data_IF_626562814363
#
_entry.id   IF_626562814363
#
_cell.length_a   1.000
_cell.length_b   1.000
_cell.length_c   1.000
_cell.angle_alpha   90.00
_cell.angle_beta   90.00
_cell.angle_gamma   90.00
#
_symmetry.space_group_name_H-M   'P 1'
#
loop_
_entity.id
_entity.type
_entity.pdbx_description
1 polymer ?
#
# COMPACT_ATOMS: atom_id res chain seq x y z
N UNK A 1 -16.19 2.37 -36.15
CA UNK A 1 -16.82 3.19 -35.70
C UNK A 1 -16.03 3.20 -34.45
N UNK A 2 -15.32 4.12 -34.01
CA UNK A 2 -13.94 4.93 -33.50
C UNK A 2 -13.67 4.45 -31.75
N UNK A 3 -12.06 3.58 -31.78
CA UNK A 3 -11.67 3.61 -30.40
C UNK A 3 -11.74 4.83 -30.32
N UNK A 4 -12.17 5.75 -29.42
CA UNK A 4 -11.18 6.61 -28.62
C UNK A 4 -10.17 6.00 -27.68
N UNK A 5 -8.99 6.51 -28.58
CA UNK A 5 -7.76 6.03 -28.26
C UNK A 5 -7.55 7.25 -26.71
N UNK A 6 -7.54 6.64 -25.31
CA UNK A 6 -7.19 7.42 -24.56
C UNK A 6 -5.93 8.23 -24.50
N UNK A 7 -6.05 9.17 -25.07
CA UNK A 7 -4.57 9.95 -24.89
C UNK A 7 -4.36 10.04 -23.17
N UNK A 8 -3.07 9.26 -22.91
CA UNK A 8 -2.17 9.17 -21.53
C UNK A 8 -2.12 10.61 -21.28
N UNK A 9 -2.47 11.39 -20.21
CA UNK A 9 -1.95 12.41 -19.48
C UNK A 9 -0.34 12.54 -19.29
N UNK A 10 -0.13 13.26 -20.36
CA UNK A 10 1.28 13.93 -19.51
C UNK A 10 1.65 13.47 -17.60
N UNK A 11 2.75 12.89 -17.63
CA UNK A 11 3.27 12.98 -16.18
C UNK A 11 3.35 14.12 -15.51
N UNK A 12 3.66 15.36 -16.33
CA UNK A 12 3.37 16.76 -15.82
C UNK A 12 1.35 17.31 -15.10
N UNK A 13 1.11 17.15 -16.22
CA UNK A 13 -0.34 17.33 -16.23
C UNK A 13 -1.16 16.27 -14.62
N UNK A 14 -0.82 14.96 -14.71
CA UNK A 14 -1.33 14.42 -14.03
C UNK A 14 -0.58 14.32 -12.25
N UNK A 15 0.59 15.11 -12.31
CA UNK A 15 1.04 15.29 -11.21
C UNK A 15 0.21 16.73 -10.69
N UNK A 16 -0.28 17.88 -11.73
CA UNK A 16 -1.11 18.87 -11.43
C UNK A 16 -2.33 18.39 -11.08
N UNK A 17 -3.12 17.44 -11.60
CA UNK A 17 -4.33 16.76 -10.96
C UNK A 17 -4.17 16.11 -9.51
N UNK A 18 -3.45 15.27 -9.25
CA UNK A 18 -3.30 14.99 -7.89
C UNK A 18 -2.68 16.13 -7.05
N UNK A 19 -2.49 17.48 -6.84
CA UNK A 19 -2.10 18.25 -6.44
C UNK A 19 -3.19 19.03 -6.23
N UNK A 20 -4.00 19.01 -7.38
CA UNK A 20 -5.48 19.94 -7.00
C UNK A 20 -6.28 19.12 -6.36
N UNK A 21 -6.37 18.22 -6.03
CA UNK A 21 -7.00 16.61 -5.30
C UNK A 21 -6.78 16.74 -3.88
N UNK A 22 -5.41 17.77 -3.07
CA UNK A 22 -4.73 17.67 -2.21
C UNK A 22 -3.77 15.97 -1.99
N UNK A 23 -3.45 15.31 -3.41
CA UNK A 23 -2.44 14.11 -2.86
C UNK A 23 -1.35 14.75 -3.15
N UNK A 24 -0.55 13.71 -2.95
CA UNK A 24 0.82 13.13 -3.43
C UNK A 24 1.21 12.45 -4.52
N UNK A 25 2.35 12.86 -5.40
CA UNK A 25 2.60 12.30 -6.50
C UNK A 25 3.99 12.22 -6.67
N UNK A 26 4.42 10.79 -6.54
CA UNK A 26 6.04 10.43 -6.66
C UNK A 26 5.83 9.96 -7.52
N UNK A 27 6.46 10.47 -9.17
CA UNK A 27 6.80 9.94 -10.21
C UNK A 27 7.82 9.19 -10.47
N UNK A 28 7.71 7.74 -10.80
CA UNK A 28 8.50 7.08 -11.48
C UNK A 28 10.17 7.69 -12.03
N UNK A 29 11.17 7.35 -11.26
CA UNK A 29 12.26 7.56 -12.30
C UNK A 29 12.43 7.14 -13.45
N UNK A 30 12.99 7.96 -14.70
CA UNK A 30 12.55 7.98 -16.38
C UNK A 30 14.15 6.84 -16.37
N UNK A 31 14.25 5.79 -17.07
CA UNK A 31 14.49 4.78 -17.43
C UNK A 31 15.00 3.44 -16.70
N UNK A 32 14.04 3.43 -15.70
CA UNK A 32 14.36 2.46 -14.63
C UNK A 32 13.71 1.24 -15.09
N UNK A 33 12.44 1.68 -16.13
CA UNK A 33 11.80 0.88 -16.29
C UNK A 33 10.99 1.20 -17.59
N UNK A 34 10.83 0.33 -18.65
CA UNK A 34 10.50 0.61 -20.01
C UNK A 34 9.10 1.66 -19.92
N UNK A 35 8.35 1.75 -20.93
CA UNK A 35 6.96 1.99 -21.27
C UNK A 35 5.87 2.23 -20.58
N UNK A 36 6.19 1.39 -19.67
CA UNK A 36 5.03 1.11 -18.53
C UNK A 36 5.09 0.94 -17.24
N UNK A 37 5.39 2.17 -16.84
CA UNK A 37 5.56 1.78 -15.01
C UNK A 37 4.15 1.21 -14.38
N UNK A 38 4.76 0.53 -13.42
CA UNK A 38 3.67 0.41 -12.56
C UNK A 38 3.73 1.84 -11.37
N UNK A 39 2.54 1.70 -11.23
CA UNK A 39 1.49 2.79 -9.89
C UNK A 39 0.78 1.82 -9.27
N UNK A 40 1.59 2.56 -7.98
CA UNK A 40 0.81 1.94 -6.53
C UNK A 40 -0.05 3.27 -5.97
N UNK A 41 -1.10 2.96 -5.40
CA UNK A 41 -1.71 4.04 -4.53
C UNK A 41 -1.58 3.34 -3.34
N UNK A 42 -0.75 4.40 -2.31
CA UNK A 42 -0.62 4.01 -1.08
C UNK A 42 -1.25 4.71 0.09
N UNK A 43 -2.06 4.16 0.60
CA UNK A 43 -2.42 4.62 1.81
C UNK A 43 -2.39 4.44 3.27
N UNK A 44 -1.73 5.82 3.53
CA UNK A 44 -1.38 5.70 5.40
C UNK A 44 -2.44 5.36 6.24
N UNK A 45 -1.27 5.11 7.64
CA UNK A 45 -1.96 4.07 8.71
C UNK A 45 -3.10 4.88 9.95
N UNK A 46 -3.24 4.40 10.56
CA UNK A 46 -4.32 4.82 11.81
C UNK A 46 -3.62 6.64 12.32
N UNK A 47 -2.30 6.63 12.28
CA UNK A 47 -2.07 7.41 13.07
C UNK A 47 -1.25 8.22 13.07
N UNK A 48 -0.78 8.41 11.39
CA UNK A 48 0.48 9.07 10.65
C UNK A 48 0.10 9.81 9.61
N UNK A 49 0.17 10.78 8.89
CA UNK A 49 -0.42 11.58 7.17
C UNK A 49 -0.24 11.21 6.22
N UNK A 50 -0.11 11.22 5.31
CA UNK A 50 0.45 10.47 3.87
C UNK A 50 1.68 11.07 3.61
N UNK A 51 1.93 12.42 4.38
CA UNK A 51 3.25 13.18 4.48
C UNK A 51 4.24 12.76 5.28
N UNK A 52 3.86 11.83 6.37
CA UNK A 52 4.30 11.28 7.55
C UNK A 52 5.97 10.99 6.92
N UNK A 53 7.01 10.86 7.81
CA UNK A 53 8.89 10.61 7.44
C UNK A 53 8.56 9.17 6.67
N UNK A 54 8.05 8.26 7.63
CA UNK A 54 8.09 6.89 7.37
C UNK A 54 7.07 6.62 5.53
N UNK A 55 6.01 7.14 4.94
CA UNK A 55 5.26 7.24 4.20
C UNK A 55 5.83 7.70 2.98
N UNK A 56 6.45 9.12 3.02
CA UNK A 56 7.70 10.08 2.49
C UNK A 56 8.96 9.40 1.91
N UNK A 57 9.09 8.71 2.85
CA UNK A 57 10.44 7.54 2.53
C UNK A 57 10.42 6.50 1.67
N UNK A 58 9.19 5.98 2.23
CA UNK A 58 8.67 4.72 1.23
C UNK A 58 8.55 5.19 -0.30
N UNK A 59 7.40 6.07 -0.35
CA UNK A 59 7.50 6.51 -1.71
C UNK A 59 8.53 6.96 -2.72
N UNK A 60 9.41 7.50 -1.76
CA UNK A 60 10.48 8.22 -2.28
C UNK A 60 11.49 6.80 -3.03
N UNK A 61 11.83 5.82 -2.13
CA UNK A 61 12.57 4.48 -2.47
C UNK A 61 12.05 3.96 -3.75
N UNK A 62 10.52 3.80 -3.55
CA UNK A 62 9.48 3.25 -4.66
C UNK A 62 10.17 3.88 -6.21
N UNK A 63 9.41 5.00 -5.85
CA UNK A 63 10.28 6.16 -6.85
C UNK A 63 11.65 5.72 -7.75
N UNK A 64 11.97 6.06 -7.10
CA UNK A 64 13.55 5.57 -7.31
C UNK A 64 14.02 4.67 -7.82
N UNK A 65 13.04 3.05 -7.55
CA UNK A 65 12.93 2.05 -8.05
C UNK A 65 12.15 1.67 -9.36
N UNK A 66 11.55 3.03 -9.74
CA UNK A 66 10.74 2.77 -10.94
C UNK A 66 9.42 2.04 -10.95
N UNK A 67 8.46 2.56 -9.65
CA UNK A 67 7.30 2.47 -9.40
C UNK A 67 6.86 3.81 -9.14
N UNK A 68 6.20 4.73 -10.10
CA UNK A 68 4.93 5.69 -9.26
C UNK A 68 4.51 5.83 -8.24
N UNK A 69 4.53 6.82 -6.96
CA UNK A 69 3.45 6.02 -5.89
C UNK A 69 2.45 7.10 -5.83
N UNK A 70 1.19 7.38 -5.80
CA UNK A 70 0.29 8.67 -5.42
C UNK A 70 -0.07 8.00 -4.29
N UNK A 71 -0.26 9.25 -2.96
CA UNK A 71 -0.62 9.01 -1.57
C UNK A 71 -1.42 9.99 -1.39
N UNK A 72 -2.66 9.63 -0.50
CA UNK A 72 -3.60 10.55 -0.59
C UNK A 72 -4.28 10.27 1.23
N UNK A 73 -4.86 11.63 1.60
CA UNK A 73 -5.49 11.00 3.46
C UNK A 73 -6.84 10.78 3.15
N UNK A 74 -7.16 9.80 4.46
CA UNK A 74 -8.48 9.30 5.03
C UNK A 74 -9.39 10.46 5.28
N UNK A 75 -10.62 10.91 5.45
CA UNK A 75 -11.18 12.10 5.66
C UNK A 75 -11.04 13.23 6.86
N UNK A 76 -10.97 11.48 7.59
CA UNK A 76 -10.15 11.83 9.32
C UNK A 76 -9.19 12.82 9.29
N UNK A 77 -8.11 12.11 8.45
CA UNK A 77 -6.63 12.51 8.59
C UNK A 77 -6.48 14.33 7.78
N UNK A 78 -7.42 14.47 6.86
CA UNK A 78 -7.12 15.62 5.97
C UNK A 78 -8.34 16.70 7.11
N UNK A 79 -8.91 16.34 7.96
CA UNK A 79 -9.84 17.10 8.55
C UNK A 79 -8.61 17.59 9.76
N UNK A 80 -8.10 16.50 10.50
CA UNK A 80 -6.94 16.82 11.68
C UNK A 80 -6.05 17.77 11.15
N UNK A 81 -5.43 17.78 10.02
CA UNK A 81 -4.28 18.51 9.18
C UNK A 81 -4.88 19.92 9.19
N UNK A 82 -6.72 20.03 9.33
CA UNK A 82 -7.35 21.37 9.02
C UNK A 82 -7.33 22.06 10.59
N UNK A 83 -7.83 21.27 11.42
CA UNK A 83 -8.27 21.99 12.54
C UNK A 83 -7.02 21.48 14.05
N UNK A 84 -6.00 20.78 13.54
CA UNK A 84 -4.93 20.39 14.20
C UNK A 84 -5.40 19.76 15.75
N UNK A 85 -6.84 18.64 15.75
CA UNK A 85 -7.79 18.26 16.52
C UNK A 85 -7.42 16.63 16.56
N UNK A 86 -7.06 15.80 17.23
CA UNK A 86 -6.59 14.54 17.58
C UNK A 86 -8.42 14.13 17.50
N UNK A 87 -8.20 13.36 15.97
CA UNK A 87 -9.42 12.05 15.90
C UNK A 87 -9.35 11.00 15.57
N UNK A 88 -9.93 10.08 16.12
CA UNK A 88 -10.18 8.31 15.90
C UNK A 88 -9.93 8.17 14.51
N UNK A 89 -9.69 6.84 13.68
CA UNK A 89 -9.74 6.79 11.90
C UNK A 89 -11.72 6.80 11.99
N UNK A 90 -12.14 7.33 10.64
CA UNK A 90 -13.44 7.73 10.43
C UNK A 90 -14.22 5.68 10.24
N UNK A 91 -14.89 5.53 10.76
CA UNK A 91 -16.15 4.23 10.80
C UNK A 91 -15.43 3.76 9.23
N UNK A 92 -15.22 2.45 9.19
CA UNK A 92 -14.79 1.32 8.26
C UNK A 92 -15.54 1.75 6.55
N UNK A 93 -16.85 1.99 6.68
CA UNK A 93 -17.86 2.08 5.36
C UNK A 93 -17.35 3.37 4.83
N UNK A 94 -16.84 4.71 5.30
CA UNK A 94 -16.45 6.09 5.28
C UNK A 94 -14.92 5.93 4.22
N UNK A 95 -14.19 5.36 4.63
CA UNK A 95 -12.52 4.52 4.66
C UNK A 95 -12.67 3.78 3.65
N UNK A 96 -13.39 2.78 3.22
CA UNK A 96 -13.91 2.31 1.66
C UNK A 96 -14.46 2.94 0.37
N UNK A 97 -15.53 3.90 1.21
CA UNK A 97 -15.69 5.05 0.27
C UNK A 97 -14.96 5.79 -0.34
N UNK A 98 -13.77 6.45 0.42
CA UNK A 98 -12.85 7.17 -0.13
C UNK A 98 -11.91 6.31 -0.50
N UNK A 99 -11.41 5.25 -0.66
CA UNK A 99 -10.87 4.10 -1.24
C UNK A 99 -11.22 4.12 -2.59
N UNK A 100 -12.78 4.05 -2.56
CA UNK A 100 -13.42 3.55 -4.60
C UNK A 100 -13.50 5.09 -4.93
N UNK A 101 -13.25 5.99 -4.62
CA UNK A 101 -13.13 7.31 -4.77
C UNK A 101 -11.88 7.70 -5.82
N UNK A 102 -10.94 7.20 -4.32
CA UNK A 102 -9.66 7.70 -4.96
C UNK A 102 -9.05 6.84 -6.35
N UNK A 103 -9.48 5.35 -5.87
CA UNK A 103 -9.56 4.02 -7.27
C UNK A 103 -9.93 4.77 -7.94
N UNK A 104 -11.14 4.81 -8.42
CA UNK A 104 -11.86 5.25 -9.73
C UNK A 104 -11.13 6.57 -10.17
N UNK A 105 -10.86 7.59 -10.08
CA UNK A 105 -10.21 8.74 -10.30
C UNK A 105 -8.91 8.24 -11.21
N UNK A 106 -8.04 7.72 -9.90
CA UNK A 106 -6.76 7.47 -10.60
C UNK A 106 -7.05 6.64 -11.53
N UNK A 107 -7.53 5.39 -11.87
CA UNK A 107 -7.70 4.27 -12.71
C UNK A 107 -8.38 4.88 -14.23
N UNK A 108 -8.66 6.74 -14.22
CA UNK A 108 -9.06 7.54 -15.71
C UNK A 108 -7.75 7.39 -16.19
N UNK A 109 -6.84 7.67 -15.39
CA UNK A 109 -5.20 8.29 -15.67
C UNK A 109 -4.61 7.45 -16.03
N UNK A 110 -4.43 6.40 -15.34
CA UNK A 110 -3.29 5.64 -15.48
C UNK A 110 -3.71 4.15 -16.16
N UNK A 111 -3.24 4.52 -17.17
CA UNK A 111 -3.81 3.09 -18.35
C UNK A 111 -2.64 1.51 -18.14
N UNK A 112 -1.81 1.94 -17.71
CA UNK A 112 -0.68 0.66 -17.35
C UNK A 112 -1.25 -0.14 -15.90
N UNK A 113 -0.68 -1.13 -15.44
CA UNK A 113 -0.77 -1.89 -14.15
C UNK A 113 -1.28 -0.71 -12.59
N UNK A 114 -2.53 -0.81 -12.03
CA UNK A 114 -2.29 0.27 -11.14
C UNK A 114 -2.48 -1.32 -9.97
N UNK A 115 -1.77 -1.07 -9.06
CA UNK A 115 -1.65 -1.49 -7.87
C UNK A 115 -2.37 -0.97 -6.84
N UNK A 116 -2.96 -1.83 -5.29
CA UNK A 116 -3.47 -0.82 -4.42
C UNK A 116 -2.78 -0.99 -3.50
N UNK A 117 -2.65 -0.69 -2.41
CA UNK A 117 -1.82 -0.47 -0.95
C UNK A 117 -2.33 -0.29 0.32
N UNK A 118 -0.68 -0.14 1.81
CA UNK A 118 -0.94 1.05 2.55
C UNK A 118 -0.18 0.48 3.40
N UNK A 119 0.01 0.93 4.30
CA UNK A 119 0.84 1.07 5.62
C UNK A 119 -0.24 0.67 6.83
N UNK A 120 -0.03 -0.61 7.53
CA UNK A 120 -1.38 -0.81 8.86
C UNK A 120 -3.13 -0.88 7.79
N UNK A 121 -3.81 -0.08 8.85
CA UNK A 121 -4.91 0.33 8.66
C UNK A 121 -5.16 0.24 6.76
N UNK A 122 -4.68 1.29 6.57
CA UNK A 122 -4.56 1.95 4.85
C UNK A 122 -4.49 0.53 3.90
N UNK A 123 -3.56 -0.53 4.21
CA UNK A 123 -3.37 -1.66 3.51
C UNK A 123 -4.60 -2.50 3.90
N UNK A 124 -5.33 -2.47 5.22
CA UNK A 124 -5.92 -3.51 5.41
C UNK A 124 -7.51 -2.91 4.93
N UNK A 125 -7.70 -1.75 4.36
CA UNK A 125 -8.49 -1.18 3.72
C UNK A 125 -8.67 -1.32 2.08
N UNK A 126 -7.70 -1.23 1.80
CA UNK A 126 -7.17 -1.82 0.20
C UNK A 126 -7.56 -3.08 -0.06
N UNK A 127 -7.34 -4.60 0.83
CA UNK A 127 -7.18 -5.71 1.07
C UNK A 127 -9.06 -5.76 1.19
N UNK A 128 -10.06 -5.15 1.68
CA UNK A 128 -11.40 -5.09 1.48
C UNK A 128 -11.93 -4.99 0.15
N UNK A 129 -11.22 -4.38 -0.88
CA UNK A 129 -11.75 -3.61 -2.14
C UNK A 129 -11.31 -4.22 -3.23
N UNK A 130 -10.06 -4.99 -2.43
CA UNK A 130 -9.13 -5.49 -4.06
C UNK A 130 -9.74 -5.75 -5.12
N UNK A 131 -10.34 -6.93 -4.95
CA UNK A 131 -10.77 -8.15 -5.99
C UNK A 131 -12.11 -6.98 -6.14
N UNK A 132 -12.96 -6.05 -5.70
CA UNK A 132 -14.29 -5.23 -5.52
C UNK A 132 -13.54 -3.94 -6.75
N UNK A 133 -12.23 -3.69 -7.04
CA UNK A 133 -11.64 -2.82 -7.31
C UNK A 133 -11.28 -3.44 -8.89
N UNK A 134 -10.93 -4.36 -9.36
CA UNK A 134 -10.08 -5.30 -10.07
C UNK A 134 -8.80 -4.61 -10.07
N UNK A 135 -8.28 -4.58 -8.43
CA UNK A 135 -7.09 -4.01 -8.67
C UNK A 135 -6.10 -5.09 -8.86
N UNK A 136 -5.07 -4.62 -9.66
CA UNK A 136 -4.46 -5.91 -10.66
C UNK A 136 -3.30 -6.39 -9.59
N UNK A 137 -2.77 -5.92 -8.20
CA UNK A 137 -2.12 -6.18 -7.20
C UNK A 137 -2.53 -5.16 -5.88
N UNK A 138 -2.23 -5.63 -4.75
CA UNK A 138 -2.67 -5.66 -3.66
C UNK A 138 -0.85 -5.23 -2.54
N UNK A 139 -0.74 -4.48 -1.70
CA UNK A 139 0.60 -4.57 -1.45
C UNK A 139 0.26 -3.96 0.01
N UNK A 140 0.61 -4.96 0.94
CA UNK A 140 0.04 -4.65 2.83
C UNK A 140 1.98 -4.42 3.14
N UNK A 141 2.04 -3.04 4.06
CA UNK A 141 3.24 -2.57 4.95
C UNK A 141 2.59 -2.76 6.43
N UNK A 142 3.03 -3.83 7.04
CA UNK A 142 2.73 -4.21 8.49
C UNK A 142 1.50 -4.47 8.64
N UNK A 143 0.65 -5.54 7.78
CA UNK A 143 -0.67 -5.49 8.07
C UNK A 143 -1.23 -5.95 9.07
N UNK A 144 -2.30 -5.64 9.91
CA UNK A 144 -3.09 -5.24 11.45
C UNK A 144 -3.64 -7.04 11.71
N UNK A 145 -3.22 -7.85 11.39
CA UNK A 145 -3.82 -9.44 11.59
C UNK A 145 -4.77 -9.12 12.05
N UNK A 146 -4.62 -8.49 13.84
CA UNK A 146 -5.65 -8.53 14.41
C UNK A 146 -4.96 -6.99 15.26
N UNK A 147 -5.90 -6.26 15.94
CA UNK A 147 -5.81 -5.28 17.04
C UNK A 147 -4.66 -5.33 18.10
N UNK A 148 -4.12 -4.63 18.55
CA UNK A 148 -3.05 -4.56 19.42
C UNK A 148 -3.73 -5.58 20.67
N UNK A 149 -2.60 -6.50 21.11
CA UNK A 149 -3.50 -6.63 22.53
C UNK A 149 -4.50 -8.33 22.74
N UNK A 150 -5.36 -8.43 20.72
CA UNK A 150 -6.38 -8.96 20.63
C UNK A 150 -6.14 -10.20 19.77
N UNK A 151 -4.68 -10.90 20.14
CA UNK A 151 -4.66 -11.83 18.55
C UNK A 151 -6.48 -12.85 18.88
N UNK A 152 -6.67 -13.37 19.63
CA UNK A 152 -8.16 -14.06 19.45
C UNK A 152 -9.64 -13.31 18.74
N UNK A 153 -9.14 -12.35 18.14
CA UNK A 153 -10.00 -11.61 17.28
C UNK A 153 -9.20 -11.52 15.85
N UNK A 154 -8.58 -12.16 15.18
CA UNK A 154 -8.14 -12.23 14.05
C UNK A 154 -8.85 -11.62 12.65
N UNK A 155 -8.68 -10.47 12.33
CA UNK A 155 -8.94 -9.83 10.99
C UNK A 155 -8.31 -10.57 9.57
N UNK A 156 -8.76 -12.11 9.36
CA UNK A 156 -7.87 -12.38 8.13
C UNK A 156 -9.22 -12.97 7.19
N UNK A 157 -10.43 -12.84 7.67
CA UNK A 157 -11.72 -13.57 6.77
C UNK A 157 -11.56 -13.62 5.10
N UNK A 158 -11.31 -12.29 5.10
CA UNK A 158 -11.55 -12.05 3.90
C UNK A 158 -10.04 -12.32 2.64
N UNK A 159 -8.97 -12.54 3.86
CA UNK A 159 -7.97 -13.24 3.22
C UNK A 159 -7.54 -14.64 2.74
N UNK A 160 -8.99 -15.20 3.22
CA UNK A 160 -8.47 -16.59 3.19
C UNK A 160 -8.98 -16.71 1.53
N UNK A 161 -9.65 -15.77 0.89
CA UNK A 161 -10.07 -16.03 -0.11
C UNK A 161 -10.18 -14.79 -1.48
N UNK A 162 -9.56 -13.75 -1.09
CA UNK A 162 -8.53 -12.62 -1.84
C UNK A 162 -8.15 -13.71 -2.85
N UNK A 163 -8.96 -12.71 -3.78
CA UNK A 163 -7.80 -13.45 -5.30
C UNK A 163 -7.06 -12.44 -6.07
N UNK A 164 -7.24 -11.06 -5.63
CA UNK A 164 -6.19 -10.24 -5.91
C UNK A 164 -4.60 -10.64 -5.20
N UNK A 165 -3.49 -10.66 -6.61
CA UNK A 165 -1.86 -11.05 -6.16
C UNK A 165 -1.58 -10.01 -5.13
N UNK A 166 -1.34 -10.66 -3.95
CA UNK A 166 -1.04 -9.85 -2.49
C UNK A 166 0.08 -9.80 -2.15
N UNK A 167 0.86 -8.86 -1.67
CA UNK A 167 2.32 -9.18 -0.83
C UNK A 167 1.77 -8.20 0.10
N UNK A 168 2.68 -8.79 1.02
CA UNK A 168 2.44 -8.25 2.13
C UNK A 168 3.65 -8.54 3.15
N UNK A 169 4.34 -7.26 3.43
CA UNK A 169 5.49 -7.10 4.03
C UNK A 169 5.40 -6.90 5.41
N UNK A 170 5.82 -7.96 6.43
CA UNK A 170 5.53 -8.01 7.49
C UNK A 170 6.77 -8.09 8.56
N UNK A 171 6.78 -7.28 9.98
CA UNK A 171 7.86 -7.65 10.86
C UNK A 171 7.52 -8.54 11.86
N UNK A 172 8.50 -9.27 11.82
CA UNK A 172 8.42 -10.88 12.21
C UNK A 172 7.82 -10.75 14.17
N UNK A 173 8.31 -9.52 14.84
CA UNK A 173 7.39 -8.99 15.67
C UNK A 173 6.36 -8.39 16.03
N UNK A 174 5.97 -7.67 14.63
CA UNK A 174 4.94 -6.60 14.73
C UNK A 174 3.91 -6.86 16.09
N UNK A 175 3.28 -6.42 16.68
CA UNK A 175 2.42 -6.75 17.66
C UNK A 175 1.01 -6.73 17.57
N UNK A 176 0.65 -6.38 16.14
CA UNK A 176 -0.36 -5.85 15.33
C UNK A 176 -0.35 -7.73 14.11
N UNK A 177 0.51 -8.68 14.37
CA UNK A 177 0.66 -9.76 13.63
C UNK A 177 1.76 -10.31 13.52
N UNK A 178 2.39 -11.00 14.66
CA UNK A 178 4.08 -11.16 14.47
C UNK A 178 3.84 -13.10 13.80
N UNK A 179 4.83 -13.17 13.28
CA UNK A 179 5.54 -14.27 12.25
C UNK A 179 4.30 -15.32 13.32
N UNK A 180 4.79 -16.13 14.33
CA UNK A 180 3.85 -17.37 14.91
C UNK A 180 2.48 -17.25 14.73
N UNK A 181 2.17 -16.11 14.95
CA UNK A 181 0.29 -15.67 14.60
C UNK A 181 -0.10 -15.80 13.49
N UNK A 182 0.89 -15.12 12.26
CA UNK A 182 0.63 -14.74 10.92
C UNK A 182 0.21 -16.64 10.22
N UNK A 183 1.34 -17.13 10.53
CA UNK A 183 1.80 -18.64 9.90
C UNK A 183 0.57 -19.53 10.13
N UNK A 184 -0.22 -19.43 11.40
CA UNK A 184 -0.91 -20.03 11.56
C UNK A 184 -2.58 -19.92 11.33
N UNK A 185 -2.66 -18.91 10.40
CA UNK A 185 -3.72 -18.45 9.62
C UNK A 185 -3.99 -19.04 8.22
N UNK A 186 -5.12 -19.11 7.57
CA UNK A 186 -5.22 -19.81 6.46
C UNK A 186 -5.18 -18.43 5.66
N UNK A 187 -4.35 -18.27 4.78
CA UNK A 187 -4.31 -17.27 3.36
C UNK A 187 -4.72 -17.72 2.33
N UNK A 188 -5.10 -17.12 1.15
CA UNK A 188 -5.40 -17.33 -0.20
C UNK A 188 -3.67 -17.57 -0.95
N UNK A 189 -3.75 -18.70 -1.85
CA UNK A 189 -2.55 -19.27 -2.17
C UNK A 189 -1.70 -17.77 -3.01
N UNK A 190 -2.81 -17.04 -3.32
CA UNK A 190 -1.93 -15.54 -4.42
C UNK A 190 -1.42 -14.75 -3.07
N UNK A 191 -1.29 -14.68 -1.65
CA UNK A 191 -0.61 -14.06 -0.47
C UNK A 191 0.91 -14.85 -0.62
N UNK A 192 1.46 -13.59 -1.09
CA UNK A 192 3.19 -13.77 -0.53
C UNK A 192 3.29 -12.97 1.23
N UNK A 193 4.18 -13.94 1.99
CA UNK A 193 4.38 -13.03 3.22
C UNK A 193 5.47 -12.79 2.25
N UNK A 194 6.22 -11.85 3.10
CA UNK A 194 7.78 -11.36 3.10
C UNK A 194 7.96 -10.95 4.71
N UNK A 195 8.79 -11.25 5.25
CA UNK A 195 9.37 -11.16 6.51
C UNK A 195 10.50 -10.95 6.72
N UNK A 196 10.49 -9.48 7.69
CA UNK A 196 11.58 -8.67 8.26
C UNK A 196 12.41 -8.94 9.73
N UNK A 197 13.54 -9.53 9.33
CA UNK A 197 13.88 -10.24 11.06
C UNK A 197 13.95 -9.14 11.89
N UNK A 198 13.89 -9.45 13.26
CA UNK A 198 13.39 -8.90 14.21
C UNK A 198 12.81 -7.43 13.89
N UNK A 199 12.04 -7.45 13.13
CA UNK A 199 10.97 -6.04 12.78
C UNK A 199 9.63 -5.85 13.39
N UNK A 200 9.77 -4.63 14.00
CA UNK A 200 8.24 -4.21 14.34
C UNK A 200 7.40 -3.77 13.65
N UNK A 201 5.79 -3.48 13.61
CA UNK A 201 5.33 -2.58 13.28
C UNK A 201 5.37 -1.84 11.46
N UNK A 202 6.64 -1.09 12.09
CA UNK A 202 7.58 -0.50 11.13
C UNK A 202 8.09 -0.33 10.24
N UNK A 203 8.37 -2.16 10.54
CA UNK A 203 9.88 -2.68 9.85
C UNK A 203 10.60 -2.76 10.89
N UNK A 204 10.93 -1.41 11.49
CA UNK A 204 12.07 -1.80 12.48
C UNK A 204 12.70 -2.51 13.18
N UNK A 205 13.68 -3.05 12.74
CA UNK A 205 14.52 -4.01 13.80
C UNK A 205 15.12 -3.63 15.06
N UNK A 206 15.04 -4.96 16.04
CA UNK A 206 16.24 -4.88 17.21
C UNK A 206 17.54 -4.53 16.76
N UNK A 207 18.06 -3.46 17.63
CA UNK A 207 19.76 -2.86 17.48
C UNK A 207 20.68 -4.35 17.50
N UNK A 208 20.23 -5.40 18.20
CA UNK A 208 20.85 -6.95 18.50
C UNK A 208 20.41 -7.40 17.19
N UNK A 209 19.82 -7.53 16.26
CA UNK A 209 19.69 -7.73 14.84
C UNK A 209 20.93 -7.93 13.67
N UNK A 210 21.50 -7.05 13.92
CA UNK A 210 22.54 -6.84 12.68
C UNK A 210 22.25 -5.89 11.78
N UNK A 211 20.59 -5.52 11.73
CA UNK A 211 20.00 -5.06 10.56
C UNK A 211 19.91 -3.65 11.18
N UNK A 212 19.68 -2.54 10.34
CA UNK A 212 19.12 -1.35 10.63
C UNK A 212 17.47 -1.16 9.78
N UNK A 213 16.74 0.20 10.25
CA UNK A 213 15.61 0.00 9.84
C UNK A 213 15.59 0.51 8.37
N UNK A 214 16.70 1.84 8.01
CA UNK A 214 17.11 1.70 6.83
C UNK A 214 17.10 0.81 5.67
N UNK A 215 18.06 -0.53 5.94
CA UNK A 215 18.82 -1.12 5.37
C UNK A 215 16.89 -2.02 5.59
N UNK A 216 16.05 -2.74 6.19
CA UNK A 216 14.51 -2.99 6.40
C UNK A 216 13.81 -2.12 5.41
N UNK A 217 13.86 -0.67 5.08
CA UNK A 217 13.04 -0.38 4.28
C UNK A 217 13.46 -0.33 2.96
N UNK A 218 14.59 0.22 2.51
CA UNK A 218 15.52 -0.38 1.47
C UNK A 218 14.90 -1.74 0.79
N UNK A 219 14.71 -2.68 1.20
CA UNK A 219 15.13 -4.03 1.30
C UNK A 219 13.13 -4.27 0.94
N UNK A 220 12.70 -3.40 1.38
CA UNK A 220 10.93 -2.78 1.77
C UNK A 220 10.34 -2.56 -0.12
N UNK A 221 11.38 -1.74 -0.23
CA UNK A 221 11.27 -1.06 -1.72
C UNK A 221 11.52 -1.74 -2.55
N UNK A 222 12.76 -2.89 -2.82
CA UNK A 222 13.38 -3.36 -4.13
C UNK A 222 12.52 -4.98 -3.78
N UNK A 223 11.90 -5.63 -2.92
CA UNK A 223 11.16 -6.55 -2.59
C UNK A 223 9.13 -6.30 -3.78
N UNK A 224 8.90 -4.61 -3.35
CA UNK A 224 7.83 -4.27 -3.84
C UNK A 224 8.34 -4.09 -5.44
N UNK A 225 9.08 -3.49 -5.90
CA UNK A 225 9.34 -3.09 -6.86
C UNK A 225 9.82 -4.26 -7.90
N UNK A 226 10.61 -5.27 -7.38
CA UNK A 226 10.39 -6.36 -8.39
C UNK A 226 9.08 -7.26 -8.28
N UNK A 227 8.39 -7.31 -7.09
CA UNK A 227 7.40 -7.82 -7.23
C UNK A 227 6.20 -7.48 -8.17
N UNK A 228 5.88 -6.42 -7.96
CA UNK A 228 5.33 -5.34 -8.95
C UNK A 228 5.69 -5.44 -10.44
N UNK A 229 7.04 -5.44 -11.05
CA UNK A 229 7.49 -6.07 -12.43
C UNK A 229 7.40 -7.48 -12.46
N UNK A 230 7.13 -8.47 -11.62
CA UNK A 230 7.51 -9.65 -11.97
C UNK A 230 5.97 -10.53 -11.20
N UNK A 231 4.74 -10.57 -11.77
CA UNK A 231 4.00 -10.97 -11.03
C UNK A 231 3.92 -12.36 -11.15
N UNK A 232 3.03 -13.00 -9.87
CA UNK A 232 3.21 -14.69 -9.90
C UNK A 232 2.45 -15.23 -11.17
N UNK A 233 2.65 -15.71 -11.95
CA UNK A 233 1.65 -16.51 -12.91
C UNK A 233 0.42 -16.90 -12.14
N UNK A 234 -0.63 -16.38 -12.31
CA UNK A 234 -2.14 -17.03 -12.01
C UNK A 234 -1.91 -18.51 -12.58
N UNK A 235 -1.91 -19.21 -11.10
CA UNK A 235 -2.36 -20.81 -11.55
C UNK A 235 -3.60 -20.70 -11.90
N UNK A 236 -3.85 -21.13 -13.16
CA UNK A 236 -4.82 -21.74 -13.59
C UNK A 236 -6.11 -22.72 -13.40
#
# INVERSE_FOLDING_TARGET
MGVTGGVGIDGDQWAQCAQARGWLWNAAVSGVNGPRSNTLILAHGAGAPMDSEWMTGMAERLAARGVSVLRFEFPYMAQRRLDGGKRPPDPQVKLLECWREVYAEVRLHVTGPLAIGGKSMGGRMASLLADELGADRLVCLGYPFYAAGKPEKPRVAHLAELQTPTLILQGERDALGNRQAVEAYTLAPGIELSWYVAGDHDLKPLKASGFTHEQHLDAAADNIAHWLKNPPTRSS
#
